data_IF_999657245222
#
_entry.id   IF_999657245222
#
_cell.length_a   1.000
_cell.length_b   1.000
_cell.length_c   1.000
_cell.angle_alpha   90.00
_cell.angle_beta   90.00
_cell.angle_gamma   90.00
#
_symmetry.space_group_name_H-M   'P 1'
#
loop_
_entity.id
_entity.type
_entity.pdbx_description
1 polymer ?
#
# COMPACT_ATOMS: atom_id res chain seq x y z
N UNK A 1 -16.82 -28.48 -14.49
CA UNK A 1 -17.16 -27.33 -14.78
C UNK A 1 -17.97 -26.79 -15.52
N UNK A 2 -18.59 -27.51 -16.40
CA UNK A 2 -19.94 -26.53 -16.87
C UNK A 2 -20.94 -26.72 -16.58
N UNK A 3 -21.15 -26.77 -15.07
CA UNK A 3 -22.65 -26.49 -14.47
C UNK A 3 -22.15 -25.49 -12.99
N UNK A 4 -20.77 -25.36 -13.18
CA UNK A 4 -20.52 -23.81 -12.25
C UNK A 4 -21.32 -22.55 -12.86
N UNK A 5 -21.34 -22.04 -11.90
CA UNK A 5 -22.15 -20.42 -12.34
C UNK A 5 -20.83 -19.71 -12.93
N UNK A 6 -20.71 -18.33 -13.39
CA UNK A 6 -19.76 -17.54 -13.80
C UNK A 6 -19.15 -17.35 -12.43
N UNK A 7 -19.32 -17.00 -11.57
CA UNK A 7 -18.70 -16.39 -10.18
C UNK A 7 -17.94 -17.39 -9.89
N UNK A 8 -18.53 -18.42 -9.66
CA UNK A 8 -17.68 -20.08 -8.95
C UNK A 8 -16.72 -20.34 -10.36
N UNK A 9 -17.18 -20.57 -11.39
CA UNK A 9 -16.06 -20.48 -11.93
C UNK A 9 -14.87 -19.66 -12.44
N UNK A 10 -14.91 -18.44 -12.20
CA UNK A 10 -14.05 -17.24 -12.45
C UNK A 10 -12.96 -17.64 -11.33
N UNK A 11 -13.71 -17.67 -9.82
CA UNK A 11 -12.80 -17.92 -8.52
C UNK A 11 -11.56 -19.74 -8.66
N UNK A 12 -12.35 -20.37 -9.65
CA UNK A 12 -11.92 -21.69 -9.94
C UNK A 12 -11.05 -21.59 -10.60
N UNK A 13 -10.87 -20.80 -11.38
CA UNK A 13 -10.04 -20.25 -13.07
C UNK A 13 -8.67 -19.31 -12.14
N UNK A 14 -9.21 -18.22 -11.43
CA UNK A 14 -8.22 -17.52 -10.60
C UNK A 14 -7.35 -18.66 -9.84
N UNK A 15 -7.56 -19.65 -9.65
CA UNK A 15 -6.29 -20.34 -8.84
C UNK A 15 -5.74 -21.95 -9.64
N UNK A 16 -5.69 -21.71 -10.96
CA UNK A 16 -5.51 -22.15 -12.07
C UNK A 16 -3.97 -21.82 -12.65
N UNK A 17 -3.12 -22.30 -12.50
CA UNK A 17 -2.06 -21.32 -13.19
C UNK A 17 -1.91 -20.88 -14.52
N UNK A 18 -1.37 -19.59 -15.10
CA UNK A 18 -1.64 -19.36 -16.51
C UNK A 18 -1.65 -20.24 -17.67
N UNK A 19 -0.33 -21.79 -17.53
CA UNK A 19 -0.26 -22.46 -18.41
C UNK A 19 -1.56 -23.18 -18.89
N UNK A 20 -1.96 -23.87 -17.39
CA UNK A 20 -2.96 -24.89 -17.26
C UNK A 20 -4.13 -24.11 -17.96
N UNK A 21 -4.22 -22.26 -17.46
CA UNK A 21 -5.71 -22.19 -18.05
C UNK A 21 -5.38 -21.70 -19.96
N UNK A 22 -4.39 -21.29 -20.28
CA UNK A 22 -4.12 -21.37 -21.80
C UNK A 22 -4.44 -22.88 -22.18
N UNK A 23 -4.22 -23.91 -21.43
CA UNK A 23 -4.01 -25.21 -22.02
C UNK A 23 -5.67 -25.74 -22.15
N UNK A 24 -6.48 -25.85 -20.80
CA UNK A 24 -7.88 -25.36 -21.32
C UNK A 24 -8.69 -25.14 -22.02
N UNK A 25 -8.21 -23.65 -22.13
CA UNK A 25 -8.72 -22.72 -23.52
C UNK A 25 -8.84 -23.22 -25.25
N UNK A 26 -7.58 -24.90 -24.99
CA UNK A 26 -7.41 -25.12 -26.14
C UNK A 26 -8.13 -26.47 -26.04
N UNK A 27 -8.23 -27.35 -24.87
CA UNK A 27 -8.92 -28.60 -24.80
C UNK A 27 -10.75 -28.52 -25.00
N UNK A 28 -11.04 -27.30 -24.88
CA UNK A 28 -12.66 -27.40 -24.49
C UNK A 28 -13.08 -25.95 -25.40
N UNK A 29 -13.91 -26.30 -26.11
CA UNK A 29 -14.48 -24.45 -27.04
C UNK A 29 -15.41 -24.08 -26.07
N UNK A 30 -16.19 -24.71 -25.09
CA UNK A 30 -16.91 -24.06 -24.26
C UNK A 30 -16.36 -23.25 -23.07
N UNK A 31 -14.89 -23.93 -22.18
CA UNK A 31 -14.18 -23.27 -21.42
C UNK A 31 -13.50 -22.06 -22.16
N UNK A 32 -13.00 -22.32 -23.14
CA UNK A 32 -12.59 -21.22 -24.09
C UNK A 32 -13.45 -19.93 -23.84
N UNK A 33 -14.61 -20.56 -24.70
CA UNK A 33 -15.93 -19.06 -24.63
C UNK A 33 -15.97 -18.31 -23.40
N UNK A 34 -15.89 -19.20 -22.22
CA UNK A 34 -16.28 -18.82 -20.56
C UNK A 34 -15.06 -17.92 -20.48
N UNK A 35 -13.71 -18.76 -20.75
CA UNK A 35 -12.77 -17.72 -20.16
C UNK A 35 -12.48 -16.12 -20.97
N UNK A 36 -13.07 -16.49 -21.60
CA UNK A 36 -12.84 -15.38 -23.32
C UNK A 36 -13.89 -13.92 -22.61
N UNK A 37 -14.76 -14.86 -22.53
CA UNK A 37 -15.90 -13.92 -21.91
C UNK A 37 -16.28 -12.83 -20.52
N UNK A 38 -15.38 -13.57 -19.60
CA UNK A 38 -15.01 -13.42 -18.46
C UNK A 38 -13.28 -12.66 -18.43
N UNK A 39 -12.92 -12.41 -19.47
CA UNK A 39 -11.34 -11.51 -19.29
C UNK A 39 -10.91 -12.73 -18.82
N UNK A 40 -10.95 -13.76 -18.31
CA UNK A 40 -9.58 -14.23 -17.81
C UNK A 40 -8.40 -14.57 -18.02
N UNK A 41 -8.12 -14.34 -19.37
CA UNK A 41 -6.65 -14.69 -19.72
C UNK A 41 -6.08 -13.13 -20.14
N UNK A 42 -6.85 -12.21 -19.61
CA UNK A 42 -6.16 -10.96 -19.68
C UNK A 42 -5.00 -10.66 -18.66
N UNK A 43 -5.09 -11.57 -17.57
CA UNK A 43 -4.24 -11.29 -16.34
C UNK A 43 -3.39 -12.75 -16.09
N UNK A 44 -2.43 -12.21 -16.27
CA UNK A 44 -0.81 -12.72 -16.30
C UNK A 44 -0.57 -12.87 -14.72
N UNK A 45 -0.72 -13.72 -13.86
CA UNK A 45 -0.52 -14.25 -12.42
C UNK A 45 0.84 -14.82 -12.31
N UNK A 46 1.86 -15.03 -11.74
CA UNK A 46 3.05 -16.28 -11.87
C UNK A 46 3.13 -16.39 -10.50
N UNK A 47 2.74 -15.81 -9.09
CA UNK A 47 2.92 -15.77 -7.71
C UNK A 47 3.52 -16.66 -7.33
N UNK A 48 2.55 -18.06 -7.43
CA UNK A 48 2.68 -19.17 -7.16
C UNK A 48 2.85 -20.25 -8.24
N UNK A 49 3.99 -19.77 -8.84
CA UNK A 49 4.79 -20.38 -10.08
C UNK A 49 5.89 -20.81 -9.94
N UNK A 50 6.39 -22.31 -10.16
CA UNK A 50 7.87 -21.84 -10.94
C UNK A 50 8.19 -23.45 -11.70
N UNK A 51 8.16 -23.00 -12.51
CA UNK A 51 8.99 -23.43 -13.80
C UNK A 51 10.68 -23.53 -14.00
N UNK A 52 10.60 -24.76 -14.47
CA UNK A 52 11.99 -25.15 -15.84
C UNK A 52 12.45 -24.28 -16.11
N UNK A 53 13.53 -23.51 -16.49
CA UNK A 53 13.76 -22.14 -17.52
C UNK A 53 12.46 -21.00 -17.06
N UNK A 54 12.23 -20.81 -15.70
CA UNK A 54 10.71 -19.83 -15.84
C UNK A 54 11.17 -18.58 -16.50
N UNK A 55 12.60 -18.08 -16.84
CA UNK A 55 12.80 -16.77 -17.75
C UNK A 55 12.19 -16.45 -19.25
N UNK A 56 12.50 -18.09 -19.51
CA UNK A 56 12.29 -18.26 -20.99
C UNK A 56 10.74 -18.69 -21.37
N UNK A 57 9.96 -19.11 -20.27
CA UNK A 57 8.58 -19.53 -20.30
C UNK A 57 7.83 -18.41 -20.37
N UNK A 58 8.61 -16.73 -19.32
CA UNK A 58 7.37 -15.57 -19.12
C UNK A 58 7.83 -15.36 -20.33
N UNK A 59 9.37 -14.89 -20.73
CA UNK A 59 9.78 -14.09 -22.12
C UNK A 59 8.70 -14.50 -23.22
N UNK A 60 8.30 -15.99 -23.19
CA UNK A 60 7.26 -16.65 -24.46
C UNK A 60 5.65 -16.16 -24.08
N UNK A 61 5.87 -16.27 -23.25
CA UNK A 61 4.21 -15.72 -22.81
C UNK A 61 3.93 -14.26 -22.85
N UNK A 62 4.65 -13.39 -21.93
CA UNK A 62 4.67 -12.38 -22.68
C UNK A 62 5.03 -11.90 -24.06
N UNK A 63 5.52 -12.42 -24.56
CA UNK A 63 5.52 -11.98 -26.06
C UNK A 63 4.37 -12.51 -27.38
N UNK A 64 3.94 -13.70 -26.70
CA UNK A 64 2.52 -13.52 -27.24
C UNK A 64 1.57 -13.10 -26.82
N UNK A 65 1.57 -12.87 -25.31
CA UNK A 65 -0.13 -12.66 -25.18
C UNK A 65 -0.21 -10.91 -24.91
N UNK A 66 1.04 -10.19 -25.29
CA UNK A 66 0.97 -8.64 -24.89
C UNK A 66 -0.21 -8.08 -25.46
N UNK A 67 -0.84 -8.46 -26.71
CA UNK A 67 -1.91 -7.67 -27.03
C UNK A 67 -3.00 -7.64 -26.53
N UNK A 68 -2.82 -8.71 -24.90
CA UNK A 68 -4.42 -9.16 -24.39
C UNK A 68 -4.37 -9.09 -22.98
N UNK A 69 -3.40 -8.72 -22.27
CA UNK A 69 -2.59 -8.67 -21.06
C UNK A 69 -3.58 -7.14 -20.71
N UNK A 70 -3.98 -7.47 -19.73
CA UNK A 70 -4.37 -6.15 -18.59
C UNK A 70 -3.63 -5.54 -17.59
N UNK A 71 -3.43 -7.17 -16.53
CA UNK A 71 -3.06 -7.03 -15.82
C UNK A 71 -1.74 -8.24 -15.81
N UNK A 72 -0.52 -7.82 -14.98
CA UNK A 72 0.74 -8.57 -14.87
C UNK A 72 1.27 -9.07 -13.32
N UNK A 73 1.60 -9.91 -13.26
CA UNK A 73 1.98 -10.09 -11.45
C UNK A 73 3.22 -11.20 -11.82
N UNK A 74 4.58 -10.28 -11.65
CA UNK A 74 5.32 -11.08 -11.63
C UNK A 74 6.41 -10.93 -10.73
N UNK A 75 5.93 -10.96 -9.18
CA UNK A 75 6.38 -11.24 -7.97
C UNK A 75 7.33 -11.60 -7.86
N UNK A 76 8.82 -11.90 -7.47
CA UNK A 76 10.19 -13.07 -6.97
C UNK A 76 10.32 -13.39 -8.41
N UNK A 77 9.76 -12.85 -9.27
CA UNK A 77 10.47 -13.74 -11.04
C UNK A 77 11.65 -13.20 -10.92
N UNK A 78 12.79 -14.30 -11.87
CA UNK A 78 13.47 -13.50 -12.45
C UNK A 78 14.00 -13.07 -13.26
N UNK A 79 12.85 -12.27 -13.55
CA UNK A 79 12.85 -11.54 -15.10
C UNK A 79 14.08 -10.16 -15.16
N UNK A 80 13.92 -9.82 -16.35
CA UNK A 80 14.88 -8.36 -16.80
C UNK A 80 14.29 -7.56 -17.80
N UNK A 81 14.98 -6.06 -17.82
CA UNK A 81 14.19 -5.83 -19.38
C UNK A 81 13.93 -6.39 -20.43
N UNK A 82 14.46 -6.93 -20.79
CA UNK A 82 13.90 -8.12 -21.89
C UNK A 82 12.67 -8.14 -21.97
N UNK A 83 11.99 -8.99 -20.50
CA UNK A 83 10.69 -8.80 -20.80
C UNK A 83 9.62 -7.83 -20.36
N UNK A 84 10.38 -6.54 -19.75
CA UNK A 84 9.46 -5.58 -19.31
C UNK A 84 9.21 -5.27 -21.21
N UNK A 85 10.12 -5.10 -21.94
CA UNK A 85 9.94 -4.38 -23.53
C UNK A 85 8.98 -5.52 -24.25
N UNK A 86 8.18 -5.86 -23.33
CA UNK A 86 6.92 -7.09 -24.47
C UNK A 86 5.79 -6.12 -23.36
N UNK A 87 6.09 -5.56 -22.80
CA UNK A 87 4.50 -4.84 -21.97
C UNK A 87 3.75 -3.32 -23.26
N UNK A 88 2.73 -3.30 -22.99
CA UNK A 88 1.98 -2.87 -23.96
C UNK A 88 1.07 -1.76 -23.44
N UNK A 89 0.71 -0.72 -24.05
CA UNK A 89 -0.47 0.17 -23.81
C UNK A 89 -1.42 -0.36 -23.14
N UNK A 90 -2.25 -1.81 -23.39
CA UNK A 90 -3.22 -2.42 -22.83
C UNK A 90 -3.01 -2.60 -21.20
N UNK A 91 -2.24 -2.83 -20.66
CA UNK A 91 -1.14 -2.74 -19.02
C UNK A 91 -1.84 -1.96 -18.18
N UNK A 92 -3.00 -2.02 -17.27
CA UNK A 92 -3.64 -1.01 -16.47
C UNK A 92 -2.85 -1.53 -14.61
N UNK A 93 -2.51 -2.67 -14.82
CA UNK A 93 -2.17 -3.03 -13.52
C UNK A 93 -0.43 -3.86 -13.47
N UNK A 94 0.92 -3.41 -13.28
CA UNK A 94 1.85 -4.43 -12.97
C UNK A 94 2.45 -4.28 -11.86
N UNK A 95 2.53 -5.16 -11.42
CA UNK A 95 3.80 -6.00 -10.15
C UNK A 95 5.11 -6.58 -10.43
N UNK A 96 5.74 -5.93 -9.63
CA UNK A 96 6.97 -6.07 -10.27
C UNK A 96 8.21 -6.53 -8.96
N UNK A 97 7.13 -6.89 -7.47
CA UNK A 97 7.56 -6.66 -6.16
C UNK A 97 8.29 -7.96 -6.01
N UNK A 98 10.33 -7.48 -5.92
CA UNK A 98 11.34 -8.44 -5.57
C UNK A 98 11.48 -8.49 -7.11
N UNK A 99 11.79 -8.18 -8.48
CA UNK A 99 12.30 -8.42 -9.51
C UNK A 99 13.57 -7.77 -9.75
N UNK A 100 14.75 -8.36 -8.83
CA UNK A 100 15.77 -7.52 -8.74
C UNK A 100 16.80 -7.14 -9.74
N UNK A 101 16.41 -8.02 -11.03
CA UNK A 101 16.96 -7.96 -12.11
C UNK A 101 16.66 -6.21 -13.45
N UNK A 102 15.79 -5.77 -12.50
CA UNK A 102 15.43 -4.38 -13.54
C UNK A 102 15.93 -3.66 -13.19
N UNK A 103 15.97 -2.41 -13.61
CA UNK A 103 16.99 -1.21 -13.55
C UNK A 103 15.52 -0.21 -14.10
N UNK A 104 16.23 1.08 -14.17
CA UNK A 104 15.63 2.31 -15.32
C UNK A 104 15.10 1.87 -15.89
N UNK A 105 16.29 1.43 -17.13
CA UNK A 105 15.16 1.24 -18.57
C UNK A 105 14.36 0.56 -18.90
N UNK A 106 13.62 -0.33 -17.54
CA UNK A 106 12.43 -0.68 -17.68
C UNK A 106 11.32 -0.09 -17.03
N UNK A 107 12.02 1.37 -16.12
CA UNK A 107 10.89 2.05 -15.84
C UNK A 107 10.65 3.09 -16.82
N UNK A 108 11.68 3.10 -17.93
CA UNK A 108 11.45 4.49 -18.81
C UNK A 108 10.58 3.69 -20.06
N UNK A 109 11.01 2.46 -19.98
CA UNK A 109 9.70 1.53 -21.01
C UNK A 109 8.80 1.50 -20.38
N UNK A 110 8.36 1.61 -19.47
CA UNK A 110 6.80 1.13 -18.97
C UNK A 110 6.05 2.53 -19.14
N UNK A 111 6.36 3.47 -18.70
CA UNK A 111 6.72 5.48 -18.70
C UNK A 111 6.31 5.42 -20.53
N UNK A 112 7.05 4.96 -20.96
CA UNK A 112 6.84 5.51 -22.35
C UNK A 112 5.66 4.14 -23.71
N UNK A 113 5.48 3.42 -22.51
CA UNK A 113 4.00 2.03 -23.31
C UNK A 113 3.18 2.10 -22.54
N UNK A 114 2.94 2.32 -21.18
CA UNK A 114 1.75 1.85 -19.97
C UNK A 114 1.01 3.36 -20.47
N UNK A 115 0.84 4.44 -20.97
CA UNK A 115 -0.20 5.55 -20.32
C UNK A 115 -1.03 4.96 -19.88
N UNK A 116 -1.84 3.78 -19.97
CA UNK A 116 -3.11 3.31 -19.25
C UNK A 116 -2.96 2.53 -18.15
N UNK A 117 -2.16 2.72 -17.32
CA UNK A 117 -1.33 2.36 -15.83
C UNK A 117 -2.26 3.14 -15.10
N UNK A 118 -2.61 2.22 -14.04
CA UNK A 118 -3.32 2.74 -13.03
C UNK A 118 -2.91 2.24 -11.67
N UNK A 119 -1.83 1.45 -11.72
CA UNK A 119 -1.28 0.27 -10.97
C UNK A 119 -0.16 0.17 -10.91
N UNK A 120 0.78 0.65 -9.80
CA UNK A 120 2.63 0.03 -10.01
C UNK A 120 2.78 -0.39 -8.86
N UNK A 121 3.44 -1.36 -8.41
CA UNK A 121 4.02 -2.21 -7.39
C UNK A 121 5.71 -2.60 -7.73
N UNK A 122 6.43 -2.26 -6.71
CA UNK A 122 7.57 -1.73 -6.67
C UNK A 122 8.59 -1.98 -5.83
N UNK A 123 7.51 -3.12 -4.32
CA UNK A 123 8.89 -3.72 -3.47
C UNK A 123 10.00 -3.84 -3.55
N UNK A 124 11.09 -3.20 -2.99
CA UNK A 124 12.27 -3.87 -2.90
C UNK A 124 12.50 -4.51 -4.08
N UNK A 125 13.37 -3.13 -4.80
CA UNK A 125 13.95 -3.55 -6.18
C UNK A 125 15.19 -2.34 -6.09
N UNK A 126 16.13 -2.44 -5.71
CA UNK A 126 17.02 -1.51 -5.10
C UNK A 126 17.94 -1.06 -6.52
N UNK A 127 17.51 -1.29 -7.85
CA UNK A 127 18.25 -0.83 -9.21
C UNK A 127 17.83 0.17 -9.56
N UNK A 128 16.66 0.67 -9.00
CA UNK A 128 15.05 1.34 -9.16
C UNK A 128 16.00 2.96 -8.45
N UNK A 129 15.87 4.39 -9.00
CA UNK A 129 16.19 5.45 -8.65
C UNK A 129 14.94 6.21 -9.12
N UNK A 130 15.68 7.67 -8.60
CA UNK A 130 14.55 9.00 -9.18
C UNK A 130 14.42 9.08 -11.10
N UNK A 131 15.92 8.52 -11.86
CA UNK A 131 15.50 8.99 -13.23
C UNK A 131 13.98 8.00 -13.60
N UNK A 132 14.06 6.76 -13.41
CA UNK A 132 13.32 6.01 -13.62
C UNK A 132 11.74 6.59 -13.14
N UNK A 133 11.46 6.40 -12.10
CA UNK A 133 10.32 6.98 -11.07
C UNK A 133 9.67 8.44 -11.50
N UNK A 134 10.82 9.59 -12.48
CA UNK A 134 10.39 10.28 -12.99
C UNK A 134 9.46 10.58 -14.39
N UNK A 135 10.34 9.87 -14.63
CA UNK A 135 9.28 8.90 -16.12
C UNK A 135 8.06 8.14 -15.79
N UNK A 136 8.09 7.55 -15.10
CA UNK A 136 6.41 7.20 -15.00
C UNK A 136 5.68 7.57 -14.00
N UNK A 137 6.41 8.95 -13.25
CA UNK A 137 5.26 10.21 -12.90
C UNK A 137 4.35 10.93 -14.25
N UNK A 138 5.61 11.11 -14.95
CA UNK A 138 4.91 12.45 -15.56
C UNK A 138 4.62 11.82 -16.87
N UNK A 139 4.55 10.13 -17.16
CA UNK A 139 3.79 9.37 -18.30
C UNK A 139 2.86 9.12 -18.20
N UNK A 140 2.71 8.18 -17.14
CA UNK A 140 1.54 7.48 -16.41
C UNK A 140 0.09 8.15 -15.66
N UNK A 141 -0.30 9.33 -16.57
CA UNK A 141 -1.17 10.23 -15.93
C UNK A 141 -2.50 9.69 -15.13
N UNK A 142 -2.79 8.34 -15.17
CA UNK A 142 -3.89 7.71 -15.02
C UNK A 142 -3.32 6.47 -13.63
N UNK A 143 -2.34 7.07 -12.98
CA UNK A 143 -1.87 6.29 -11.90
C UNK A 143 -2.51 6.84 -11.10
N UNK A 144 -3.17 5.81 -9.71
CA UNK A 144 -3.51 6.10 -8.64
C UNK A 144 -3.17 5.42 -7.21
N UNK A 145 -2.36 3.73 -7.77
CA UNK A 145 -1.95 3.15 -6.68
C UNK A 145 -0.27 2.92 -7.14
N UNK A 146 0.19 3.34 -6.52
CA UNK A 146 1.81 3.35 -6.20
C UNK A 146 2.63 2.76 -4.95
N UNK A 147 3.35 2.23 -5.24
CA UNK A 147 3.76 1.01 -4.23
C UNK A 147 5.59 1.08 -4.27
N UNK A 148 5.96 2.11 -3.84
CA UNK A 148 7.94 1.93 -3.88
C UNK A 148 8.69 1.65 -2.86
N UNK A 149 8.03 0.39 -1.65
CA UNK A 149 8.38 0.45 -0.68
C UNK A 149 9.70 -0.08 -0.88
N UNK A 150 10.60 0.38 0.23
CA UNK A 150 12.18 -0.36 0.33
C UNK A 150 12.72 -0.39 -1.08
N UNK A 151 12.50 0.87 -1.84
CA UNK A 151 13.73 1.28 -2.87
C UNK A 151 14.32 2.50 -2.11
N UNK A 152 15.16 1.94 -1.88
CA UNK A 152 15.81 3.06 -1.17
C UNK A 152 16.68 4.59 -1.89
N UNK A 153 16.61 4.44 -3.35
CA UNK A 153 16.97 5.03 -4.29
C UNK A 153 16.05 6.76 -4.39
N UNK A 154 15.21 6.49 -4.23
CA UNK A 154 13.95 7.37 -4.35
C UNK A 154 13.12 8.46 -3.93
N UNK A 155 13.61 9.37 -3.86
CA UNK A 155 13.80 10.94 -2.79
C UNK A 155 13.04 11.98 -3.66
N UNK A 156 13.52 13.26 -3.36
CA UNK A 156 12.56 14.43 -4.00
C UNK A 156 13.06 14.45 -5.23
N UNK A 157 13.66 13.65 -6.10
CA UNK A 157 14.28 13.81 -7.33
C UNK A 157 13.19 13.85 -7.84
N UNK A 158 12.41 12.61 -8.14
CA UNK A 158 11.37 12.21 -8.50
C UNK A 158 10.01 12.54 -7.44
N UNK A 159 9.54 12.72 -6.60
CA UNK A 159 8.25 12.61 -5.60
C UNK A 159 8.29 14.02 -5.70
N UNK A 160 8.96 14.71 -5.70
CA UNK A 160 8.49 16.37 -5.77
C UNK A 160 7.24 16.60 -7.32
N UNK A 161 7.71 15.78 -7.83
CA UNK A 161 7.06 16.16 -9.14
C UNK A 161 5.41 15.35 -9.27
N UNK A 162 5.05 14.51 -8.27
CA UNK A 162 4.03 13.40 -7.82
C UNK A 162 2.85 14.67 -7.58
N UNK A 163 2.24 15.53 -6.77
CA UNK A 163 1.87 16.46 -7.06
C UNK A 163 1.05 17.23 -8.37
N UNK A 164 2.05 17.32 -8.95
CA UNK A 164 1.84 18.35 -10.18
C UNK A 164 1.00 17.12 -11.31
N UNK A 165 2.02 16.05 -11.63
CA UNK A 165 1.37 14.85 -12.24
C UNK A 165 0.52 13.98 -12.10
N UNK A 166 0.22 13.47 -10.88
CA UNK A 166 -0.43 12.55 -10.10
C UNK A 166 -1.11 13.28 -9.06
N UNK A 167 -1.94 14.13 -9.09
CA UNK A 167 -2.76 14.91 -8.19
C UNK A 167 -3.77 14.13 -7.59
N UNK A 168 -4.16 13.07 -8.43
CA UNK A 168 -5.33 11.93 -7.78
C UNK A 168 -4.92 10.90 -7.21
N UNK A 169 -3.40 10.51 -6.98
CA UNK A 169 -2.99 9.44 -6.39
C UNK A 169 -4.00 9.00 -5.24
N UNK A 170 -4.28 7.87 -5.19
CA UNK A 170 -5.21 7.16 -3.87
C UNK A 170 -4.46 6.48 -2.61
N UNK A 171 -3.28 5.84 -3.24
CA UNK A 171 -2.38 5.26 -2.43
C UNK A 171 -1.18 5.00 -2.84
N UNK A 172 -0.14 5.50 -1.97
CA UNK A 172 0.86 5.71 -1.67
C UNK A 172 1.72 4.94 -0.69
N UNK A 173 2.78 3.94 -0.57
CA UNK A 173 3.77 3.80 -0.02
C UNK A 173 5.31 4.01 0.08
N UNK A 174 5.79 4.48 1.10
CA UNK A 174 7.26 5.11 0.62
C UNK A 174 7.72 4.69 1.39
N UNK A 175 7.71 3.30 2.29
CA UNK A 175 8.11 2.69 3.16
C UNK A 175 9.65 2.75 3.29
N UNK A 176 10.58 2.60 3.84
CA UNK A 176 12.32 3.19 3.65
C UNK A 176 12.65 3.93 2.64
N UNK A 177 12.12 4.96 2.31
CA UNK A 177 12.64 5.60 1.37
C UNK A 177 13.64 6.44 1.86
N UNK A 178 14.88 6.14 2.47
CA UNK A 178 15.34 7.22 3.13
C UNK A 178 15.67 8.48 3.15
N UNK A 179 15.83 8.57 1.40
CA UNK A 179 16.07 9.80 0.71
C UNK A 179 14.63 11.16 1.30
N UNK A 180 13.82 11.00 1.39
CA UNK A 180 12.61 11.86 1.80
C UNK A 180 12.40 12.56 2.75
N UNK A 181 12.64 13.85 2.72
CA UNK A 181 12.52 14.88 3.56
C UNK A 181 10.75 15.63 3.91
N UNK A 182 10.80 16.20 5.07
CA UNK A 182 9.25 17.09 4.75
C UNK A 182 8.64 17.89 3.81
N UNK A 183 9.65 18.33 3.04
CA UNK A 183 9.25 19.24 2.42
C UNK A 183 8.15 18.56 1.20
N UNK A 184 8.83 17.42 0.76
CA UNK A 184 8.78 16.36 -0.38
C UNK A 184 7.16 15.67 0.51
N UNK A 185 7.01 15.19 1.59
CA UNK A 185 5.86 14.82 2.14
C UNK A 185 4.68 15.73 2.27
N UNK A 186 5.63 17.09 2.64
CA UNK A 186 4.65 18.21 2.95
C UNK A 186 3.55 18.57 1.24
N UNK A 187 4.60 18.48 0.08
CA UNK A 187 3.93 18.92 -0.75
C UNK A 187 2.92 17.65 -1.18
N UNK A 188 2.91 16.97 -1.15
CA UNK A 188 2.17 15.39 -1.55
C UNK A 188 0.85 15.56 -0.64
N UNK A 189 0.68 15.80 0.39
CA UNK A 189 0.05 15.77 1.38
C UNK A 189 -0.78 17.03 1.40
N UNK A 190 -0.42 17.98 0.76
CA UNK A 190 -1.51 19.19 0.95
C UNK A 190 -2.08 19.09 -0.51
N UNK A 191 -1.34 18.74 -1.49
CA UNK A 191 -1.98 18.65 -2.95
C UNK A 191 -2.58 17.40 -3.51
N UNK A 192 -2.39 16.36 -2.86
CA UNK A 192 -2.87 15.08 -3.27
C UNK A 192 -4.42 14.93 -2.48
N UNK A 193 -4.89 15.46 -2.83
CA UNK A 193 -6.50 15.59 -1.52
C UNK A 193 -7.25 13.93 -1.80
N UNK A 194 -6.86 13.86 -3.16
CA UNK A 194 -8.09 12.25 -3.20
C UNK A 194 -7.26 11.27 -2.40
N UNK A 195 -5.76 11.44 -1.57
CA UNK A 195 -5.05 10.07 -0.93
C UNK A 195 -5.65 9.79 0.41
N UNK A 196 -5.88 8.22 0.12
CA UNK A 196 -6.87 7.48 1.25
C UNK A 196 -6.03 6.51 2.02
N UNK A 197 -4.58 6.12 1.27
CA UNK A 197 -3.55 5.32 2.02
C UNK A 197 -2.15 6.25 1.86
N UNK A 198 -1.42 6.16 2.67
CA UNK A 198 -0.37 7.12 2.91
C UNK A 198 0.63 6.34 3.93
N UNK A 199 1.81 5.76 3.45
CA UNK A 199 2.70 4.97 3.93
C UNK A 199 4.07 5.20 4.52
N UNK A 200 4.41 5.81 5.66
CA UNK A 200 5.35 6.51 5.89
C UNK A 200 6.36 5.48 6.57
N UNK A 201 6.22 4.38 7.01
CA UNK A 201 6.85 3.50 7.83
C UNK A 201 8.54 3.91 8.21
N UNK A 202 9.00 3.76 8.93
CA UNK A 202 11.14 3.72 8.52
C UNK A 202 11.64 4.60 8.06
N UNK A 203 10.95 6.07 8.47
CA UNK A 203 11.44 7.16 7.85
C UNK A 203 12.39 8.27 8.50
N UNK A 204 13.23 7.84 8.92
CA UNK A 204 14.06 8.71 10.30
C UNK A 204 14.39 10.20 10.16
N UNK A 205 14.59 10.65 8.95
CA UNK A 205 15.14 12.16 8.46
C UNK A 205 13.51 12.58 8.47
N UNK A 206 12.50 12.36 8.27
CA UNK A 206 11.11 12.97 8.44
C UNK A 206 11.22 14.05 10.01
N UNK A 207 11.24 15.06 10.07
CA UNK A 207 10.76 15.71 11.11
C UNK A 207 9.37 16.29 11.50
N UNK A 208 8.56 15.23 10.94
CA UNK A 208 6.86 15.52 10.74
C UNK A 208 6.43 16.44 10.97
N UNK A 209 6.98 17.76 10.59
CA UNK A 209 6.35 19.26 10.22
C UNK A 209 5.24 19.19 9.05
N UNK A 210 5.45 17.94 8.23
CA UNK A 210 4.06 18.03 7.11
C UNK A 210 2.53 17.54 7.61
N UNK A 211 2.38 17.61 8.94
CA UNK A 211 1.67 16.97 9.67
C UNK A 211 0.45 17.77 10.16
N UNK A 212 0.61 19.47 10.01
CA UNK A 212 0.01 20.56 10.26
C UNK A 212 -0.68 20.79 8.56
N UNK A 213 -0.29 20.17 7.55
CA UNK A 213 -0.60 20.83 6.20
C UNK A 213 -0.99 19.60 5.91
N UNK A 214 -1.36 18.50 6.08
CA UNK A 214 -2.32 17.58 5.42
C UNK A 214 -4.17 18.02 4.63
N UNK A 215 -4.07 17.96 3.69
CA UNK A 215 -5.33 18.44 3.06
C UNK A 215 -5.95 17.02 2.55
N UNK A 216 -5.82 16.05 2.54
CA UNK A 216 -5.82 14.83 2.01
C UNK A 216 -7.26 14.68 3.09
N UNK A 217 -8.70 14.53 2.82
CA UNK A 217 -9.68 14.54 3.78
C UNK A 217 -9.89 13.68 3.65
N UNK A 218 -10.01 13.15 3.10
CA UNK A 218 -10.28 11.46 2.67
C UNK A 218 -9.14 10.60 3.08
N UNK A 219 -8.19 10.71 3.27
CA UNK A 219 -7.10 9.87 4.25
C UNK A 219 -7.82 9.16 5.33
N UNK A 220 -7.52 7.34 4.75
CA UNK A 220 -7.96 6.35 5.96
C UNK A 220 -7.04 5.41 6.38
N UNK A 221 -5.56 5.76 5.95
CA UNK A 221 -5.01 4.71 6.23
C UNK A 221 -3.39 5.68 6.60
N UNK A 222 -2.76 5.79 7.51
CA UNK A 222 -2.30 6.66 7.64
C UNK A 222 -0.38 5.33 8.54
N UNK A 223 0.15 5.22 8.10
CA UNK A 223 1.54 4.38 8.88
C UNK A 223 2.31 5.77 9.14
N UNK A 224 3.11 5.86 10.34
CA UNK A 224 4.12 6.16 10.96
C UNK A 224 5.14 5.57 11.64
N UNK A 225 4.74 4.21 11.70
CA UNK A 225 5.82 3.46 12.68
C UNK A 225 7.36 4.00 12.51
N UNK A 226 7.78 3.74 13.76
CA UNK A 226 9.51 3.80 13.49
C UNK A 226 9.80 4.78 13.50
N UNK A 227 9.29 6.29 13.34
CA UNK A 227 9.30 7.61 13.11
C UNK A 227 9.82 8.21 14.50
N UNK A 228 10.75 8.46 15.00
CA UNK A 228 10.82 8.49 16.58
C UNK A 228 10.96 10.15 16.27
N UNK A 229 10.84 11.51 15.33
CA UNK A 229 10.82 12.89 15.29
C UNK A 229 8.84 13.08 15.77
N UNK A 230 7.99 11.63 15.62
CA UNK A 230 6.86 12.51 16.01
C UNK A 230 6.70 12.23 17.81
N UNK A 231 5.91 13.75 17.81
CA UNK A 231 5.78 14.31 19.04
C UNK A 231 3.93 14.73 19.07
N UNK A 232 3.91 14.55 20.36
CA UNK A 232 2.63 15.00 20.54
C UNK A 232 2.16 16.46 20.40
N UNK A 233 2.89 17.20 20.63
CA UNK A 233 2.69 18.58 19.77
C UNK A 233 2.57 18.50 18.01
N UNK A 234 3.14 17.78 17.05
CA UNK A 234 2.69 16.98 15.94
C UNK A 234 1.22 16.67 15.58
N UNK A 235 0.37 16.48 16.83
CA UNK A 235 -0.69 15.22 16.60
C UNK A 235 -1.76 16.02 16.92
N UNK A 236 -0.89 17.45 18.40
CA UNK A 236 -2.69 18.40 18.75
C UNK A 236 -2.65 19.87 17.08
N UNK A 237 -1.24 19.68 16.22
CA UNK A 237 -1.81 20.46 15.10
C UNK A 237 -2.48 19.56 14.07
N UNK A 238 -2.48 18.62 13.83
CA UNK A 238 -2.60 17.65 12.74
C UNK A 238 -4.37 17.00 13.33
N UNK A 239 -4.63 17.65 14.88
CA UNK A 239 -6.06 17.20 15.15
C UNK A 239 -6.76 17.14 14.30
N UNK A 240 -7.25 18.40 13.53
CA UNK A 240 -8.22 18.77 12.95
C UNK A 240 -8.68 18.27 11.66
N UNK A 241 -7.25 17.69 10.97
CA UNK A 241 -6.44 17.32 9.75
C UNK A 241 -7.15 16.42 9.63
N UNK A 242 -7.17 14.78 10.34
CA UNK A 242 -6.81 13.79 10.78
C UNK A 242 -8.07 13.13 10.89
N UNK A 243 -9.42 13.76 10.72
CA UNK A 243 -10.22 13.01 10.97
C UNK A 243 -11.49 11.76 10.47
N UNK A 244 -10.69 11.60 9.49
CA UNK A 244 -11.34 10.39 8.55
C UNK A 244 -10.39 9.50 9.04
N UNK A 245 -9.75 9.39 9.75
CA UNK A 245 -8.58 7.94 10.34
C UNK A 245 -9.47 6.81 10.25
N UNK A 246 -9.02 5.75 9.64
CA UNK A 246 -9.55 4.38 9.85
C UNK A 246 -8.56 3.54 10.49
N UNK A 247 -7.45 3.53 10.34
CA UNK A 247 -6.39 2.96 10.46
C UNK A 247 -5.11 3.83 10.60
N UNK A 248 -4.62 3.52 12.18
CA UNK A 248 -3.11 4.73 12.36
C UNK A 248 -2.81 3.75 12.75
N UNK A 249 -1.14 3.69 12.17
CA UNK A 249 -0.15 2.83 13.10
C UNK A 249 0.96 3.98 13.31
N UNK A 250 1.48 4.07 14.82
CA UNK A 250 2.07 5.08 15.54
C UNK A 250 3.38 3.91 16.42
N UNK A 251 3.57 2.69 16.05
CA UNK A 251 4.43 1.85 16.95
C UNK A 251 5.58 2.22 16.47
N UNK A 252 6.33 2.04 17.93
CA UNK A 252 7.76 2.43 17.94
C UNK A 252 7.86 4.17 17.90
N UNK A 253 6.87 4.82 17.85
CA UNK A 253 6.76 6.47 18.18
C UNK A 253 7.07 6.83 19.09
N UNK A 254 8.87 6.76 19.99
CA UNK A 254 8.99 6.35 21.52
C UNK A 254 8.61 7.97 21.94
N UNK A 255 8.43 8.92 21.20
CA UNK A 255 8.17 10.32 21.88
C UNK A 255 6.45 10.48 21.92
N UNK A 256 5.76 9.73 21.59
CA UNK A 256 4.76 9.96 21.63
C UNK A 256 4.24 9.76 23.28
N UNK A 257 3.04 10.41 23.98
CA UNK A 257 2.53 9.83 25.43
C UNK A 257 1.08 9.79 24.80
N UNK A 258 0.34 9.74 26.20
CA UNK A 258 -1.20 9.80 26.65
C UNK A 258 -1.57 11.20 25.66
N UNK A 259 -1.16 11.88 25.60
CA UNK A 259 -1.49 13.19 24.97
C UNK A 259 -2.12 13.11 23.65
N UNK A 260 -0.83 12.83 22.98
CA UNK A 260 -1.41 12.29 21.45
C UNK A 260 -2.74 11.88 21.25
N UNK A 261 -3.21 10.56 22.45
CA UNK A 261 -4.60 9.98 22.39
C UNK A 261 -5.36 11.20 22.67
N UNK A 262 -5.04 12.39 23.57
CA UNK A 262 -6.36 13.15 24.17
C UNK A 262 -6.40 14.33 22.53
N UNK A 263 -5.02 14.56 21.99
CA UNK A 263 -5.56 15.14 21.23
C UNK A 263 -6.22 15.05 19.72
N UNK A 264 -6.05 13.56 19.80
CA UNK A 264 -6.62 12.86 18.73
C UNK A 264 -7.99 12.76 18.71
N UNK A 265 -8.42 12.49 20.35
CA UNK A 265 -10.03 12.14 20.81
C UNK A 265 -10.96 13.44 21.07
N UNK A 266 -10.26 14.25 20.95
CA UNK A 266 -10.79 15.83 21.51
C UNK A 266 -12.01 16.12 20.71
N UNK A 267 -13.24 16.77 21.05
CA UNK A 267 -14.30 17.25 20.42
C UNK A 267 -14.77 16.32 19.34
N UNK A 268 -15.31 15.16 19.95
CA UNK A 268 -15.39 13.79 19.31
C UNK A 268 -14.85 13.74 17.96
N UNK A 269 -13.96 13.75 17.37
CA UNK A 269 -13.25 13.22 16.28
C UNK A 269 -12.99 11.62 16.35
N UNK A 270 -12.60 11.36 15.38
CA UNK A 270 -11.82 10.08 14.70
C UNK A 270 -12.78 9.02 14.75
N UNK A 271 -14.26 9.34 14.83
CA UNK A 271 -15.44 8.21 14.84
C UNK A 271 -15.10 6.87 13.64
N UNK A 272 -14.82 7.14 12.75
CA UNK A 272 -14.15 6.01 11.79
C UNK A 272 -13.62 5.38 12.35
N UNK A 273 -12.58 5.62 13.35
CA UNK A 273 -11.11 4.61 13.44
C UNK A 273 -11.72 3.02 14.03
N UNK A 274 -11.01 2.69 13.17
CA UNK A 274 -10.98 0.85 13.41
C UNK A 274 -9.71 0.40 14.29
N UNK A 275 -8.61 0.51 13.41
CA UNK A 275 -7.18 0.71 14.21
C UNK A 275 -6.70 1.63 14.59
N UNK A 276 -6.05 1.57 15.76
CA UNK A 276 -5.08 1.93 16.59
C UNK A 276 -3.49 1.05 16.68
N UNK A 277 -2.69 1.29 16.36
CA UNK A 277 -1.52 0.72 16.70
C UNK A 277 -0.81 1.87 17.49
N UNK A 278 -0.34 1.51 18.80
CA UNK A 278 0.79 2.11 20.17
C UNK A 278 1.66 1.22 20.50
N UNK A 279 2.27 0.05 19.52
CA UNK A 279 3.16 -0.87 19.94
C UNK A 279 4.64 -0.22 20.56
N UNK A 280 4.89 -0.95 21.80
CA UNK A 280 6.26 -0.34 21.81
C UNK A 280 6.27 1.13 22.52
N UNK A 281 5.53 1.78 22.58
CA UNK A 281 5.10 3.34 23.10
C UNK A 281 5.47 3.71 24.56
N UNK A 282 6.45 3.95 24.87
CA UNK A 282 6.78 4.26 26.83
C UNK A 282 5.65 5.33 26.91
N UNK A 283 5.76 6.21 26.73
CA UNK A 283 4.86 7.23 26.96
C UNK A 283 3.34 6.95 27.34
N UNK A 284 3.03 5.88 26.87
CA UNK A 284 1.65 5.44 26.88
C UNK A 284 1.37 4.69 28.14
N UNK A 285 0.35 5.07 29.15
CA UNK A 285 -0.09 4.73 30.09
C UNK A 285 -1.70 4.32 30.17
N UNK A 286 -2.09 3.47 31.58
CA UNK A 286 -3.17 3.30 32.02
C UNK A 286 -4.60 4.48 31.30
N UNK A 287 -3.59 5.98 31.34
CA UNK A 287 -4.66 7.07 31.07
C UNK A 287 -5.26 6.84 29.43
N UNK A 288 -4.41 6.45 28.72
CA UNK A 288 -4.62 6.06 27.05
C UNK A 288 -5.48 5.29 27.23
N UNK A 289 -6.17 4.10 28.19
CA UNK A 289 -7.12 3.34 27.88
C UNK A 289 -8.82 4.08 28.58
N UNK A 290 -8.45 4.92 29.92
CA UNK A 290 -9.55 6.05 30.38
C UNK A 290 -9.97 6.66 29.13
N UNK A 291 -9.00 7.58 28.58
CA UNK A 291 -9.50 7.97 27.26
C UNK A 291 -10.18 7.60 26.45
N UNK A 292 -9.45 6.33 25.70
CA UNK A 292 -10.62 5.76 24.86
C UNK A 292 -11.59 4.99 25.27
N UNK A 293 -11.97 4.84 26.53
CA UNK A 293 -12.99 4.35 27.34
C UNK A 293 -14.11 5.32 27.52
N UNK A 294 -13.67 6.86 27.55
CA UNK A 294 -14.44 8.15 27.65
C UNK A 294 -14.72 7.92 26.20
N UNK A 295 -14.52 7.82 25.39
CA UNK A 295 -14.77 8.08 24.04
C UNK A 295 -15.52 6.66 23.34
N UNK A 296 -16.00 5.93 24.37
CA UNK A 296 -16.22 4.66 23.90
C UNK A 296 -17.89 5.02 22.75
N UNK A 297 -18.31 6.04 23.05
CA UNK A 297 -19.70 6.32 22.19
C UNK A 297 -19.17 6.87 20.62
N UNK A 298 -18.27 7.47 20.54
CA UNK A 298 -17.96 7.68 19.32
C UNK A 298 -17.27 6.73 18.55
N UNK A 299 -16.32 5.48 19.54
CA UNK A 299 -15.30 4.95 18.65
C UNK A 299 -15.86 2.68 18.51
N UNK A 300 -17.36 2.89 18.20
CA UNK A 300 -17.94 2.09 17.70
C UNK A 300 -17.60 1.37 16.24
N UNK A 301 -16.58 1.33 15.56
CA UNK A 301 -15.97 1.01 14.70
C UNK A 301 -14.77 0.11 15.24
N UNK A 302 -14.12 1.08 16.60
CA UNK A 302 -12.96 0.11 16.87
C UNK A 302 -12.89 -1.04 16.85
N UNK A 303 -12.03 -1.94 16.35
CA UNK A 303 -11.94 -3.70 16.61
C UNK A 303 -10.76 -3.84 16.69
N UNK A 304 -9.09 -2.65 16.63
CA UNK A 304 -8.42 -3.14 16.47
C UNK A 304 -7.56 -2.17 18.00
N UNK A 305 -6.76 -2.36 18.84
CA UNK A 305 -5.91 -1.68 19.70
C UNK A 305 -4.86 -2.81 19.85
N UNK A 306 -3.85 -1.90 19.51
CA UNK A 306 -2.55 -2.98 19.65
C UNK A 306 -1.66 -1.72 20.92
N UNK A 307 -1.55 -2.97 22.36
CA UNK A 307 -0.63 -2.09 22.80
C UNK A 307 0.43 -3.04 23.49
N UNK A 308 0.94 -3.59 22.62
CA UNK A 308 2.45 -4.63 22.82
C UNK A 308 3.46 -4.05 22.86
N UNK A 309 4.56 -4.27 24.26
CA UNK A 309 5.35 -3.62 24.70
C UNK A 309 5.18 -2.45 25.18
N UNK A 310 3.69 -2.16 25.16
CA UNK A 310 3.25 -0.48 25.90
C UNK A 310 4.09 -0.85 27.54
N UNK A 311 5.59 -1.14 28.16
CA UNK A 311 5.38 -1.39 29.48
C UNK A 311 4.74 -0.79 30.33
N UNK A 312 4.56 0.59 30.58
CA UNK A 312 3.60 1.24 30.99
C UNK A 312 2.37 1.34 31.36
N UNK A 313 1.51 0.87 30.14
CA UNK A 313 -0.12 0.10 30.68
C UNK A 313 0.38 -0.86 31.34
N UNK A 314 -0.77 -0.73 32.45
CA UNK A 314 -0.68 -2.38 33.24
C UNK A 314 -1.85 -3.44 33.26
N UNK A 315 -2.94 -2.39 32.46
CA UNK A 315 -4.08 -3.27 32.06
C UNK A 315 -4.13 -3.58 30.85
N UNK A 316 -3.48 -3.92 29.82
CA UNK A 316 -3.01 -4.45 28.00
C UNK A 316 -3.57 -5.47 27.97
N UNK A 317 -3.93 -6.63 28.38
CA UNK A 317 -4.67 -7.88 28.31
C UNK A 317 -5.70 -7.91 27.67
N UNK A 318 -6.18 -9.02 26.87
CA UNK A 318 -7.16 -8.51 26.13
C UNK A 318 -7.79 -8.93 26.71
N UNK A 319 -8.37 -9.75 27.48
CA UNK A 319 -9.65 -10.06 28.64
C UNK A 319 -9.93 -8.50 29.05
N UNK A 320 -9.11 -7.71 29.87
CA UNK A 320 -9.35 -6.18 30.17
C UNK A 320 -9.69 -4.98 29.29
N UNK A 321 -9.37 -5.10 28.01
CA UNK A 321 -9.39 -4.60 27.04
C UNK A 321 -11.10 -4.80 26.34
N UNK A 322 -11.59 -6.41 26.17
CA UNK A 322 -12.71 -6.52 25.70
C UNK A 322 -13.73 -6.56 26.73
N UNK A 323 -13.77 -6.14 27.84
CA UNK A 323 -14.62 -5.93 28.66
C UNK A 323 -15.24 -4.66 28.82
N UNK A 324 -14.10 -3.63 28.13
CA UNK A 324 -14.34 -1.99 28.01
C UNK A 324 -15.14 -2.06 26.61
N UNK A 325 -14.32 -2.80 25.11
CA UNK A 325 -14.41 -2.66 24.21
C UNK A 325 -15.10 -4.23 23.34
N UNK A 326 -16.57 -4.33 23.91
CA UNK A 326 -17.22 -6.06 23.57
C UNK A 326 -16.65 -6.20 21.85
N UNK A 327 -16.15 -5.75 20.65
CA UNK A 327 -16.01 -5.85 19.78
C UNK A 327 -14.44 -5.71 19.92
N UNK A 328 -13.23 -5.08 20.17
CA UNK A 328 -11.56 -5.21 20.34
C UNK A 328 -11.31 -6.55 20.71
N UNK A 329 -10.36 -6.83 19.84
CA UNK A 329 -9.56 -7.72 19.83
C UNK A 329 -8.11 -7.41 19.94
N UNK A 330 -7.49 -7.36 20.67
CA UNK A 330 -5.85 -6.96 21.20
C UNK A 330 -4.99 -7.87 20.38
N UNK A 331 -4.63 -7.63 19.37
CA UNK A 331 -3.31 -8.79 18.16
C UNK A 331 -2.29 -7.83 18.10
N UNK A 332 -1.16 -8.74 18.10
CA UNK A 332 -0.19 -8.54 17.47
C UNK A 332 -0.18 -8.07 15.91
N UNK A 333 -0.31 -7.15 15.54
CA UNK A 333 -0.67 -6.90 14.07
C UNK A 333 1.04 -6.77 13.79
N UNK A 334 1.31 -7.91 12.85
CA UNK A 334 2.75 -7.26 12.06
C UNK A 334 2.09 -7.22 10.70
N UNK A 335 2.52 -6.13 10.51
CA UNK A 335 2.23 -4.92 9.20
C UNK A 335 3.24 -5.29 7.93
#
# INVERSE_FOLDING_TARGET
>A
MDKLNDSSFSKLIERVDYLTKYELKYTCKKIKSRIEKLHLDEILDLRNTKYENENNIIYKILLKHKNILTKVILEFKDINNSHINKFTDKLTFINLNYCQKIDNDALIHIANTCHNLTHLELYIIPSLSDEGLKEIIMKCPKLIYLNLSGCSHFGEGSLLLLPKYLPKIEFLDLTRNYGLTDKCVEEIVKECTELKYLNLYALPKLEMNFLKNINCINLEFLDLCGNQNVTDEHFKKASDKINNIKKLNLSWCTNLTDKTIEYMFSMDKNKNLELISLHGILGITDKTIDILKNNKGILHNLNTIDLVACSNVKNRDNKYIKNIFKNVECFQVFF
#
